data_IF_594273241045
#
_entry.id   IF_594273241045
#
_cell.length_a   1.000
_cell.length_b   1.000
_cell.length_c   1.000
_cell.angle_alpha   90.00
_cell.angle_beta   90.00
_cell.angle_gamma   90.00
#
_symmetry.space_group_name_H-M   'P 1'
#
loop_
_entity.id
_entity.type
_entity.pdbx_description
1 polymer ?
#
# COMPACT_ATOMS: atom_id res chain seq x y z
N UNK A 1 4.91 14.00 8.79
CA UNK A 1 4.40 14.39 10.08
C UNK A 1 3.17 15.71 10.07
N UNK A 2 2.43 16.35 10.70
CA UNK A 2 1.80 17.69 10.62
C UNK A 2 2.75 18.96 11.28
N UNK A 3 3.78 18.77 11.82
CA UNK A 3 5.00 19.31 12.21
C UNK A 3 5.97 19.53 10.93
N UNK A 4 6.27 18.60 10.53
CA UNK A 4 7.35 18.83 9.26
C UNK A 4 6.71 19.68 7.73
N UNK A 5 5.12 19.19 7.88
CA UNK A 5 4.46 20.23 6.85
C UNK A 5 4.59 21.79 6.99
N UNK A 6 4.26 22.25 8.26
CA UNK A 6 4.34 23.58 8.88
C UNK A 6 5.60 24.07 8.82
N UNK A 7 6.51 23.35 9.25
CA UNK A 7 8.05 23.87 8.88
C UNK A 7 7.96 24.28 7.88
N UNK A 8 7.64 23.45 6.92
CA UNK A 8 8.05 23.24 5.14
C UNK A 8 7.53 23.78 4.44
N UNK A 9 6.21 24.61 4.89
CA UNK A 9 5.54 25.62 4.43
C UNK A 9 6.17 26.82 4.84
N UNK A 10 6.49 27.19 6.02
CA UNK A 10 7.05 28.20 6.67
C UNK A 10 8.60 28.49 5.58
N UNK A 11 9.18 27.26 5.33
CA UNK A 11 10.79 27.21 4.77
C UNK A 11 10.53 27.94 3.61
N UNK A 12 9.21 27.23 2.75
CA UNK A 12 9.08 27.90 1.48
C UNK A 12 8.47 29.01 0.93
N UNK A 13 7.90 29.79 1.62
CA UNK A 13 7.46 31.00 2.05
C UNK A 13 8.61 32.12 1.97
N UNK A 14 9.58 31.65 3.17
CA UNK A 14 10.93 32.64 3.28
C UNK A 14 11.93 32.68 1.77
N UNK A 15 11.56 31.34 1.29
CA UNK A 15 12.41 31.19 0.74
C UNK A 15 11.75 31.85 -0.93
N UNK A 16 10.45 31.80 -0.87
CA UNK A 16 9.90 32.89 -2.29
C UNK A 16 10.36 33.91 -2.56
N UNK A 17 9.94 34.69 -0.86
CA UNK A 17 10.03 35.96 -0.48
C UNK A 17 11.21 36.92 -0.91
N UNK A 18 12.56 35.81 -1.11
CA UNK A 18 14.03 36.23 -1.19
C UNK A 18 14.39 35.81 -2.38
N UNK A 19 13.92 35.18 -2.86
CA UNK A 19 14.67 34.51 -4.59
C UNK A 19 13.59 34.31 -5.42
N UNK A 20 12.41 34.41 -5.35
CA UNK A 20 10.90 34.61 -6.34
C UNK A 20 10.35 35.71 -6.75
N UNK A 21 11.06 36.67 -6.56
CA UNK A 21 10.63 38.15 -6.75
C UNK A 21 9.98 38.79 -8.38
N UNK A 22 10.16 37.70 -9.31
CA UNK A 22 9.68 38.12 -10.74
C UNK A 22 8.46 37.11 -10.77
N UNK A 23 7.37 38.02 -11.22
CA UNK A 23 6.03 36.89 -11.56
C UNK A 23 6.30 36.29 -12.72
N UNK A 24 5.78 34.88 -12.67
CA UNK A 24 5.46 33.78 -13.80
C UNK A 24 4.65 34.24 -14.99
N UNK A 25 4.98 34.62 -16.13
CA UNK A 25 3.69 35.00 -16.76
C UNK A 25 3.84 33.77 -18.18
N UNK A 26 3.00 34.07 -19.03
CA UNK A 26 3.30 33.52 -20.26
C UNK A 26 2.68 32.18 -20.48
N UNK A 27 3.79 31.25 -21.04
CA UNK A 27 2.61 29.89 -20.86
C UNK A 27 4.03 28.87 -20.85
N UNK A 28 3.65 27.70 -20.20
CA UNK A 28 4.42 26.73 -20.33
C UNK A 28 4.22 25.39 -21.40
N UNK A 29 4.87 25.07 -21.98
CA UNK A 29 4.21 24.24 -23.11
C UNK A 29 5.29 22.44 -22.57
N UNK A 30 4.24 21.18 -22.30
CA UNK A 30 4.58 20.57 -21.76
C UNK A 30 4.54 19.25 -22.58
N UNK A 31 5.44 18.80 -23.15
CA UNK A 31 4.73 17.32 -24.21
C UNK A 31 5.65 15.61 -24.11
N UNK A 32 4.27 15.07 -23.85
CA UNK A 32 4.94 13.62 -23.73
C UNK A 32 4.54 12.47 -25.10
N UNK A 33 5.26 11.69 -25.60
CA UNK A 33 4.87 11.60 -26.73
C UNK A 33 3.83 11.66 -27.89
N UNK A 34 4.04 12.79 -27.83
CA UNK A 34 3.04 13.43 -29.12
C UNK A 34 2.27 14.10 -28.48
N UNK A 35 1.68 13.83 -27.14
CA UNK A 35 0.55 14.52 -26.75
C UNK A 35 1.24 15.87 -25.95
N UNK A 36 0.44 16.99 -26.38
CA UNK A 36 0.91 18.15 -25.44
C UNK A 36 -0.25 18.77 -24.23
N UNK A 37 0.08 19.23 -23.46
CA UNK A 37 -0.53 20.09 -22.74
C UNK A 37 0.08 22.12 -22.43
N UNK A 38 -0.43 22.79 -22.78
CA UNK A 38 -0.35 23.88 -22.43
C UNK A 38 -1.38 24.31 -21.17
N UNK A 39 -0.25 25.80 -20.19
CA UNK A 39 -0.10 25.90 -18.68
C UNK A 39 0.06 27.60 -19.04
N UNK A 40 -1.25 28.15 -19.39
CA UNK A 40 -0.96 29.24 -19.29
C UNK A 40 -1.01 30.20 -17.92
N UNK A 41 0.12 30.65 -17.49
CA UNK A 41 0.77 31.69 -16.38
C UNK A 41 -0.69 32.99 -15.84
N UNK A 42 -1.57 32.85 -16.85
CA UNK A 42 -2.60 34.02 -16.18
C UNK A 42 -2.84 33.99 -14.62
N UNK A 43 -3.41 32.87 -14.30
CA UNK A 43 -3.23 32.23 -12.56
C UNK A 43 -2.68 31.25 -12.75
N UNK A 44 -2.46 31.11 -10.88
CA UNK A 44 -1.23 29.53 -10.82
C UNK A 44 -2.29 28.28 -11.78
N UNK A 45 -1.84 27.23 -12.65
CA UNK A 45 -2.42 26.86 -13.46
C UNK A 45 -2.73 25.66 -12.94
N UNK A 46 -3.98 24.33 -12.89
CA UNK A 46 -4.13 23.38 -12.35
C UNK A 46 -3.70 22.40 -12.66
N UNK A 47 -3.61 21.42 -12.07
CA UNK A 47 -2.45 19.99 -12.55
C UNK A 47 -3.13 19.56 -13.78
N UNK A 48 -2.57 19.03 -14.90
CA UNK A 48 -3.26 18.40 -15.77
C UNK A 48 -2.69 17.04 -16.10
N UNK A 49 -3.06 16.02 -16.67
CA UNK A 49 -2.61 14.59 -17.08
C UNK A 49 -1.99 14.04 -18.46
N UNK A 50 -1.39 14.04 -19.02
CA UNK A 50 -0.83 13.38 -20.24
C UNK A 50 -1.07 11.61 -19.94
N UNK A 51 -1.28 10.84 -21.09
CA UNK A 51 -1.56 9.58 -21.42
C UNK A 51 0.27 9.22 -20.70
N UNK A 52 -0.35 7.77 -20.55
CA UNK A 52 0.56 6.87 -20.05
C UNK A 52 1.75 6.66 -21.64
N UNK A 53 2.60 6.80 -22.07
CA UNK A 53 3.17 6.32 -23.63
C UNK A 53 3.36 5.14 -23.27
N UNK A 54 3.11 4.22 -24.55
CA UNK A 54 3.29 2.64 -25.14
C UNK A 54 4.64 2.31 -24.42
N UNK A 55 6.34 3.33 -24.59
CA UNK A 55 7.56 3.17 -24.97
C UNK A 55 7.92 4.41 -24.23
N UNK A 56 9.27 4.02 -23.59
CA UNK A 56 10.12 5.12 -23.20
C UNK A 56 10.34 6.16 -23.93
N UNK A 57 9.48 7.42 -23.64
CA UNK A 57 9.12 8.49 -23.95
C UNK A 57 10.00 9.72 -23.29
N UNK A 58 10.74 10.77 -23.99
CA UNK A 58 11.10 11.84 -23.22
C UNK A 58 10.12 13.20 -23.14
N UNK A 59 9.60 13.75 -21.92
CA UNK A 59 8.81 14.47 -21.42
C UNK A 59 9.75 15.60 -21.99
N UNK A 60 9.42 16.65 -22.31
CA UNK A 60 9.92 18.07 -22.71
C UNK A 60 8.89 18.70 -22.14
N UNK A 61 9.83 20.08 -21.23
CA UNK A 61 9.11 21.01 -20.86
C UNK A 61 9.59 22.25 -21.38
N UNK A 62 8.91 23.26 -21.86
CA UNK A 62 9.39 24.88 -22.26
C UNK A 62 8.63 25.84 -21.48
N UNK A 63 9.16 26.69 -20.97
CA UNK A 63 8.65 27.76 -20.65
C UNK A 63 8.49 28.76 -21.88
N UNK A 64 7.75 29.81 -22.35
CA UNK A 64 7.65 31.29 -22.97
C UNK A 64 7.07 32.40 -21.64
N UNK A 65 8.17 33.11 -21.38
CA UNK A 65 7.33 34.32 -20.59
C UNK A 65 8.49 34.42 -19.64
N UNK A 66 7.87 35.35 -17.87
CA UNK A 66 9.34 35.67 -17.44
C UNK A 66 9.00 34.74 -16.02
N UNK A 67 10.18 35.20 -15.54
CA UNK A 67 10.20 34.14 -13.92
C UNK A 67 10.56 32.66 -14.50
N UNK A 68 10.94 32.21 -13.48
CA UNK A 68 11.21 30.50 -13.70
C UNK A 68 10.05 29.59 -12.56
N UNK A 69 9.35 29.00 -13.31
CA UNK A 69 7.91 28.22 -12.66
C UNK A 69 8.80 26.83 -12.15
N UNK A 70 8.06 26.58 -10.86
CA UNK A 70 8.35 25.01 -10.63
C UNK A 70 7.99 24.33 -11.14
N UNK A 71 8.02 23.05 -11.54
CA UNK A 71 7.43 21.84 -11.82
C UNK A 71 7.27 20.56 -11.28
N UNK A 72 6.42 20.57 -10.67
CA UNK A 72 5.68 18.99 -10.47
C UNK A 72 5.89 18.26 -10.94
N UNK A 73 6.48 16.72 -11.20
CA UNK A 73 6.01 15.56 -12.21
C UNK A 73 5.74 14.80 -11.48
N UNK A 74 4.90 13.95 -11.99
CA UNK A 74 4.18 12.56 -11.16
C UNK A 74 4.18 11.26 -12.28
N UNK A 75 4.83 10.47 -12.46
CA UNK A 75 4.31 9.36 -13.20
C UNK A 75 3.21 8.30 -12.16
N UNK A 76 1.87 7.93 -12.58
CA UNK A 76 1.01 7.16 -12.20
C UNK A 76 1.15 5.96 -13.22
N UNK A 77 1.23 4.55 -13.01
CA UNK A 77 1.02 3.13 -13.40
C UNK A 77 0.39 2.32 -12.42
N UNK A 78 0.19 1.45 -12.89
CA UNK A 78 -0.86 0.27 -12.16
C UNK A 78 0.51 -0.96 -12.85
N UNK A 79 1.68 -0.98 -11.44
CA UNK A 79 2.35 -2.04 -11.85
C UNK A 79 2.64 -3.22 -11.42
N UNK A 80 2.30 -4.09 -11.59
CA UNK A 80 1.81 -5.51 -10.97
C UNK A 80 3.87 -5.95 -10.05
N UNK A 81 3.20 -6.40 -8.45
CA UNK A 81 4.09 -6.46 -7.66
C UNK A 81 4.59 -7.99 -8.03
N UNK A 82 5.59 -8.05 -8.58
CA UNK A 82 5.72 -9.86 -9.29
C UNK A 82 6.86 -10.59 -8.31
N UNK A 83 7.92 -9.23 -7.76
CA UNK A 83 8.54 -10.00 -6.51
C UNK A 83 8.20 -9.46 -5.60
N UNK A 84 8.90 -9.82 -3.82
CA UNK A 84 8.55 -9.26 -2.99
C UNK A 84 9.67 -7.90 -3.28
N UNK A 85 8.96 -6.72 -2.55
CA UNK A 85 9.73 -5.28 -2.42
C UNK A 85 10.71 -5.39 -0.77
N UNK A 86 11.53 -4.78 -0.21
CA UNK A 86 11.32 -4.88 1.20
C UNK A 86 12.70 -3.36 1.00
N UNK A 87 11.89 -2.75 2.31
CA UNK A 87 12.65 -0.91 2.67
C UNK A 87 12.40 -1.42 3.78
N UNK A 88 13.41 -1.56 5.11
CA UNK A 88 13.03 -1.36 6.55
C UNK A 88 12.47 -2.42 6.89
N UNK A 89 12.04 -3.58 6.20
CA UNK A 89 10.89 -4.62 6.42
C UNK A 89 11.78 -5.84 5.92
N UNK A 90 11.68 -6.77 6.27
CA UNK A 90 11.57 -8.27 5.35
C UNK A 90 10.19 -8.64 5.43
N UNK A 91 9.21 -9.18 4.54
CA UNK A 91 8.09 -10.19 5.36
C UNK A 91 7.68 -11.01 4.19
N UNK A 92 6.93 -12.70 4.76
CA UNK A 92 6.10 -12.99 4.11
C UNK A 92 5.00 -13.54 4.26
N UNK A 93 4.39 -14.34 3.64
CA UNK A 93 3.27 -15.26 4.04
C UNK A 93 3.12 -16.32 3.48
N UNK A 94 2.45 -17.31 4.60
CA UNK A 94 1.91 -18.37 4.15
C UNK A 94 0.99 -18.91 4.25
N UNK A 95 -0.28 -20.17 3.75
CA UNK A 95 -0.89 -20.09 3.74
C UNK A 95 -1.14 -21.64 4.07
N UNK A 96 -2.02 -22.23 4.83
CA UNK A 96 -2.30 -23.80 5.59
C UNK A 96 -4.08 -23.99 5.33
N UNK A 97 -3.97 -25.47 5.43
CA UNK A 97 -5.62 -25.51 5.56
C UNK A 97 -5.17 -25.87 6.61
N UNK A 98 -6.40 -24.98 7.17
CA UNK A 98 -7.57 -26.05 8.92
C UNK A 98 -8.63 -26.88 9.13
N UNK A 99 -9.40 -26.42 7.59
CA UNK A 99 -10.14 -27.63 7.77
C UNK A 99 -10.81 -27.08 5.94
N UNK A 100 -9.94 -28.45 5.13
CA UNK A 100 -10.44 -28.81 3.96
C UNK A 100 -11.26 -30.00 3.45
N UNK A 101 -12.29 -29.61 2.88
CA UNK A 101 -13.17 -30.82 2.16
C UNK A 101 -12.68 -32.10 1.14
N UNK A 102 -11.48 -31.25 0.33
CA UNK A 102 -10.74 -32.04 -0.58
C UNK A 102 -9.16 -31.42 -0.47
N UNK A 103 -8.81 -32.56 0.13
CA UNK A 103 -7.27 -32.07 0.18
C UNK A 103 -6.94 -31.79 -0.77
N UNK A 104 -5.84 -31.04 -0.95
CA UNK A 104 -4.67 -30.05 -2.23
C UNK A 104 -5.96 -29.16 -3.06
N UNK A 105 -7.22 -28.90 -3.08
CA UNK A 105 -8.09 -28.04 -3.58
C UNK A 105 -8.81 -27.09 -2.25
N UNK A 106 -8.99 -25.55 -2.55
CA UNK A 106 -9.89 -25.30 -1.66
C UNK A 106 -11.29 -25.40 -2.50
N UNK A 107 -12.11 -25.37 -2.02
CA UNK A 107 -13.53 -25.41 -2.00
C UNK A 107 -14.70 -24.28 -0.81
N UNK A 108 -15.64 -24.00 -1.32
CA UNK A 108 -16.77 -23.24 -0.66
C UNK A 108 -16.86 -23.75 1.00
N UNK A 109 -16.61 -22.89 2.11
CA UNK A 109 -16.86 -23.43 3.32
C UNK A 109 -15.29 -23.87 4.06
N UNK A 110 -14.43 -24.06 3.26
CA UNK A 110 -13.12 -24.93 3.51
C UNK A 110 -12.36 -23.63 4.61
N UNK A 111 -11.22 -23.71 5.43
CA UNK A 111 -11.26 -22.96 6.53
C UNK A 111 -9.30 -22.80 6.01
N UNK A 112 -9.07 -21.46 6.23
CA UNK A 112 -7.41 -21.64 6.23
C UNK A 112 -6.50 -20.97 7.28
N UNK A 113 -5.42 -21.10 7.43
CA UNK A 113 -4.46 -20.33 8.51
C UNK A 113 -3.76 -19.26 7.56
N UNK A 114 -3.77 -18.31 7.50
CA UNK A 114 -2.79 -17.37 7.14
C UNK A 114 -1.62 -17.02 8.34
N UNK A 115 -0.78 -16.64 8.02
CA UNK A 115 0.85 -17.08 8.90
C UNK A 115 1.50 -15.86 8.42
N UNK A 116 1.49 -14.89 8.71
CA UNK A 116 2.45 -13.38 8.54
C UNK A 116 3.43 -13.10 9.33
N UNK A 117 4.82 -13.41 8.49
CA UNK A 117 6.10 -13.11 9.62
C UNK A 117 6.50 -11.92 9.12
N UNK A 118 7.02 -11.04 9.65
CA UNK A 118 7.45 -9.70 9.63
C UNK A 118 9.44 -9.90 10.42
N UNK A 119 9.95 -8.84 9.87
CA UNK A 119 11.59 -8.83 10.56
C UNK A 119 11.92 -6.91 10.09
N UNK A 120 11.51 -5.83 11.00
CA UNK A 120 12.07 -5.05 10.86
C UNK A 120 13.58 -5.00 10.87
N UNK A 121 14.50 -4.22 9.77
CA UNK A 121 15.82 -3.91 10.21
C UNK A 121 16.03 -3.19 11.01
N UNK A 122 15.23 -2.27 12.13
CA UNK A 122 15.27 -1.55 12.85
C UNK A 122 14.12 -1.47 13.65
N UNK A 123 14.60 -1.08 15.31
CA UNK A 123 13.38 -0.78 15.75
C UNK A 123 12.38 0.84 15.11
N UNK A 124 11.43 0.70 15.25
CA UNK A 124 10.07 1.20 14.38
C UNK A 124 8.96 1.36 15.16
N UNK A 125 7.94 2.38 15.18
CA UNK A 125 7.01 2.85 15.91
C UNK A 125 5.62 2.98 14.96
N UNK A 126 4.55 2.81 15.06
CA UNK A 126 3.08 2.52 14.52
C UNK A 126 3.73 1.79 13.33
N UNK A 127 3.86 0.74 13.20
CA UNK A 127 4.00 0.20 11.89
C UNK A 127 2.64 -0.96 11.83
N UNK A 128 1.64 -1.34 10.42
CA UNK A 128 0.99 -1.38 10.04
C UNK A 128 1.09 -3.06 9.24
N UNK A 129 0.42 -4.22 9.69
CA UNK A 129 0.52 -5.19 8.34
C UNK A 129 -1.27 -4.98 7.92
N UNK A 130 -0.78 -4.89 6.86
CA UNK A 130 -2.16 -4.62 6.01
C UNK A 130 -2.08 -5.88 4.86
N UNK A 131 -3.05 -7.45 5.14
CA UNK A 131 -2.86 -8.35 4.35
C UNK A 131 -4.43 -8.84 3.66
N UNK A 132 -4.44 -8.81 2.47
CA UNK A 132 -5.60 -8.28 1.77
C UNK A 132 -6.44 -10.06 1.89
N UNK A 133 -8.09 -9.68 1.98
CA UNK A 133 -8.53 -11.12 1.96
C UNK A 133 -9.29 -11.52 0.75
N UNK A 134 -9.54 -12.92 0.37
CA UNK A 134 -10.52 -12.92 -0.95
C UNK A 134 -11.62 -12.53 -0.71
N UNK A 135 -12.14 -11.94 -1.84
CA UNK A 135 -13.48 -11.76 -1.38
C UNK A 135 -14.66 -12.93 -1.12
N UNK A 136 -15.48 -12.40 -0.07
CA UNK A 136 -16.45 -13.03 0.34
C UNK A 136 -15.94 -14.18 1.39
N UNK A 137 -14.81 -14.18 1.51
CA UNK A 137 -14.07 -14.52 2.82
C UNK A 137 -14.81 -13.92 4.31
N UNK A 138 -14.22 -14.57 5.26
CA UNK A 138 -14.58 -14.34 6.27
C UNK A 138 -13.58 -14.56 7.28
N UNK A 139 -13.02 -13.33 8.22
CA UNK A 139 -12.00 -13.77 8.86
C UNK A 139 -12.67 -14.09 10.46
N UNK A 140 -11.74 -15.14 10.76
CA UNK A 140 -12.70 -16.05 11.99
C UNK A 140 -12.28 -15.81 13.11
N UNK A 141 -12.68 -14.96 13.96
CA UNK A 141 -11.94 -14.83 15.78
C UNK A 141 -12.56 -13.19 15.96
N UNK A 142 -12.67 -12.73 17.16
CA UNK A 142 -13.36 -11.50 17.22
C UNK A 142 -14.82 -11.73 17.83
N UNK A 143 -15.00 -10.90 18.82
CA UNK A 143 -16.22 -10.55 19.84
C UNK A 143 -17.62 -11.16 18.99
N UNK A 144 -17.88 -11.38 17.99
CA UNK A 144 -19.02 -12.34 17.34
C UNK A 144 -18.90 -13.66 18.02
N UNK A 145 -19.40 -13.97 19.46
CA UNK A 145 -18.95 -15.26 20.07
C UNK A 145 -19.89 -15.90 19.42
N UNK A 146 -19.34 -17.67 19.72
CA UNK A 146 -20.44 -18.71 18.93
C UNK A 146 -19.37 -20.02 18.09
N UNK A 147 -20.37 -20.81 17.11
CA UNK A 147 -19.37 -22.08 17.01
C UNK A 147 -18.60 -21.63 16.13
N UNK A 148 -17.75 -20.33 15.77
CA UNK A 148 -16.94 -20.59 15.19
C UNK A 148 -15.57 -20.56 15.91
N UNK A 149 -15.24 -20.37 17.21
CA UNK A 149 -14.30 -20.16 18.05
C UNK A 149 -13.62 -21.82 18.02
N UNK A 150 -14.19 -22.52 17.95
CA UNK A 150 -13.40 -23.83 17.79
C UNK A 150 -12.13 -23.89 16.56
N UNK A 151 -12.39 -23.13 15.57
CA UNK A 151 -11.97 -23.52 14.36
C UNK A 151 -11.19 -21.37 14.18
N UNK A 152 -11.62 -20.72 15.18
CA UNK A 152 -10.50 -19.28 15.70
C UNK A 152 -9.34 -19.68 15.67
N UNK A 153 -8.69 -19.61 15.58
CA UNK A 153 -7.28 -19.32 15.83
C UNK A 153 -6.28 -18.29 15.27
N UNK A 154 -6.14 -17.51 16.23
CA UNK A 154 -5.28 -16.77 16.48
C UNK A 154 -4.18 -17.01 16.95
N UNK A 155 -2.96 -16.68 16.73
CA UNK A 155 -1.31 -17.13 17.46
C UNK A 155 -0.44 -16.01 16.63
N UNK A 156 0.19 -15.59 17.92
CA UNK A 156 1.21 -14.65 17.62
C UNK A 156 2.48 -14.98 18.24
N UNK A 157 3.59 -15.05 17.53
CA UNK A 157 5.13 -15.17 18.49
C UNK A 157 6.14 -13.97 18.19
N UNK A 158 6.45 -13.40 19.27
CA UNK A 158 7.25 -12.29 20.06
C UNK A 158 6.16 -11.13 20.21
N UNK A 159 6.38 -9.99 19.42
CA UNK A 159 5.58 -9.06 19.68
C UNK A 159 4.66 -8.96 19.80
N UNK A 160 3.18 -9.05 19.75
CA UNK A 160 1.82 -8.83 19.85
C UNK A 160 1.20 -7.75 19.19
N UNK A 161 0.64 -7.69 17.85
CA UNK A 161 -0.57 -6.48 17.88
C UNK A 161 -0.83 -5.80 18.66
N UNK A 162 -0.79 -4.71 18.76
CA UNK A 162 -1.71 -3.60 19.39
C UNK A 162 -2.86 -3.28 19.30
N UNK A 163 -3.61 -3.67 18.02
CA UNK A 163 -4.86 -3.90 17.77
C UNK A 163 -4.92 -4.25 16.23
N UNK A 164 -6.13 -5.03 16.13
CA UNK A 164 -6.41 -5.65 15.18
C UNK A 164 -7.57 -5.24 14.31
N UNK A 165 -7.83 -4.96 13.61
CA UNK A 165 -8.87 -4.88 12.51
C UNK A 165 -9.08 -5.52 11.83
N UNK A 166 -10.17 -6.30 11.71
CA UNK A 166 -10.78 -7.43 10.91
C UNK A 166 -11.81 -6.94 10.01
N UNK A 167 -11.37 -6.23 8.87
CA UNK A 167 -12.28 -5.62 7.94
C UNK A 167 -13.19 -6.82 6.38
N UNK A 168 -13.93 -6.39 5.90
CA UNK A 168 -14.37 -6.99 4.83
C UNK A 168 -13.62 -7.52 3.71
N UNK A 169 -12.59 -6.40 3.41
CA UNK A 169 -11.38 -6.42 2.43
C UNK A 169 -10.23 -6.77 2.67
N UNK A 170 -9.56 -6.44 4.05
CA UNK A 170 -8.64 -7.16 4.49
C UNK A 170 -8.43 -7.19 6.11
N UNK A 171 -7.27 -7.67 6.63
CA UNK A 171 -6.90 -7.38 8.01
C UNK A 171 -5.78 -6.71 8.08
N UNK A 172 -5.88 -5.87 9.29
CA UNK A 172 -5.01 -4.85 9.66
C UNK A 172 -4.41 -5.21 10.93
N UNK A 173 -3.08 -5.27 10.94
CA UNK A 173 -2.73 -5.88 12.06
C UNK A 173 -1.78 -4.36 13.13
N UNK A 174 -1.88 -3.78 13.39
CA UNK A 174 -1.07 -2.70 14.01
C UNK A 174 -0.12 -2.66 15.49
N UNK A 175 1.22 -2.99 15.35
CA UNK A 175 1.68 -2.34 16.21
C UNK A 175 2.10 -1.23 16.66
N UNK A 176 2.18 -0.41 17.97
CA UNK A 176 2.59 0.45 18.71
C UNK A 176 3.93 0.23 18.64
N UNK A 177 4.75 -0.40 18.33
CA UNK A 177 6.05 -0.71 17.97
C UNK A 177 6.52 -1.63 17.56
N UNK A 178 7.77 -2.15 16.87
CA UNK A 178 8.45 -3.77 16.76
C UNK A 178 10.32 -2.81 16.88
N UNK A 179 10.58 -4.19 17.86
CA UNK A 179 12.14 -4.68 17.99
C UNK A 179 12.45 -4.99 16.62
N UNK A 180 13.78 -5.36 16.93
CA UNK A 180 14.33 -6.12 15.29
C UNK A 180 14.18 -7.77 15.44
N UNK A 181 12.99 -7.71 16.16
CA UNK A 181 13.46 -9.51 16.48
C UNK A 181 12.29 -9.84 15.58
N UNK A 182 12.00 -11.01 14.53
CA UNK A 182 11.14 -11.17 13.57
C UNK A 182 9.72 -11.34 14.69
N UNK A 183 8.52 -10.72 14.23
CA UNK A 183 7.43 -11.62 14.61
C UNK A 183 6.27 -11.73 14.01
N UNK A 184 5.88 -12.73 14.29
CA UNK A 184 4.57 -13.59 13.55
C UNK A 184 3.47 -13.14 13.62
N UNK A 185 2.81 -13.37 12.98
CA UNK A 185 1.11 -13.24 13.70
C UNK A 185 0.46 -14.53 12.76
N UNK A 186 -0.35 -14.89 13.21
CA UNK A 186 -1.71 -15.53 12.31
C UNK A 186 -2.94 -15.87 12.51
N UNK A 187 -4.06 -15.79 11.65
CA UNK A 187 -5.21 -15.60 11.70
C UNK A 187 -5.68 -17.08 11.07
N UNK A 188 -7.27 -16.93 10.95
CA UNK A 188 -8.24 -18.04 10.03
C UNK A 188 -9.12 -17.51 9.56
N UNK A 189 -9.86 -17.35 8.18
CA UNK A 189 -10.15 -17.22 6.96
C UNK A 189 -10.83 -18.65 6.78
N UNK A 190 -12.16 -18.05 6.84
CA UNK A 190 -13.60 -19.19 6.12
C UNK A 190 -13.73 -18.89 4.35
N UNK A 191 -13.58 -19.50 3.36
CA UNK A 191 -13.85 -19.19 2.65
C UNK A 191 -15.39 -19.00 1.91
N UNK A 192 -16.15 -18.38 1.71
CA UNK A 192 -17.56 -17.76 1.27
C UNK A 192 -18.38 -18.02 0.11
N UNK A 193 -16.74 -17.56 -1.08
CA UNK A 193 -17.50 -17.37 -2.12
C UNK A 193 -16.23 -18.15 -3.32
N UNK A 194 -17.12 -19.02 -4.23
CA UNK A 194 -16.54 -19.93 -5.78
C UNK A 194 -15.95 -18.18 -6.28
N UNK A 195 -14.55 -19.10 -6.88
CA UNK A 195 -14.13 -18.16 -8.49
C UNK A 195 -12.56 -17.88 -8.20
N UNK A 196 -11.65 -17.24 -8.82
CA UNK A 196 -10.49 -17.21 -8.70
C UNK A 196 -10.60 -15.69 -8.37
N UNK A 197 -9.61 -15.35 -7.07
CA UNK A 197 -9.35 -14.14 -6.21
C UNK A 197 -7.95 -13.63 -6.64
N UNK A 198 -8.17 -12.63 -7.64
CA UNK A 198 -6.94 -11.71 -7.85
C UNK A 198 -6.55 -10.89 -6.38
N UNK A 199 -4.91 -11.22 -5.91
CA UNK A 199 -5.04 -10.97 -4.20
C UNK A 199 -3.70 -9.39 -4.60
N UNK A 200 -4.30 -8.66 -3.97
CA UNK A 200 -2.76 -7.24 -3.99
C UNK A 200 -2.33 -7.97 -3.05
N UNK A 201 -0.76 -7.58 -3.14
CA UNK A 201 0.53 -7.58 -2.10
C UNK A 201 -0.12 -7.60 -0.57
N UNK A 202 0.17 -8.08 0.08
CA UNK A 202 0.23 -7.84 1.67
C UNK A 202 1.34 -6.81 1.81
N UNK A 203 0.85 -5.79 2.49
CA UNK A 203 1.47 -4.45 3.16
C UNK A 203 2.14 -4.07 4.32
N UNK A 204 3.72 -4.35 4.37
CA UNK A 204 3.94 -3.54 5.90
C UNK A 204 4.53 -2.46 5.79
N UNK A 205 3.94 -1.10 6.92
CA UNK A 205 4.83 0.07 6.61
C UNK A 205 4.37 0.54 7.95
N UNK A 206 5.77 1.60 8.21
CA UNK A 206 5.53 2.53 9.50
C UNK A 206 4.82 3.38 8.99
N UNK A 207 3.76 3.83 9.76
CA UNK A 207 3.17 4.92 9.70
C UNK A 207 3.92 6.60 9.42
N UNK A 208 4.75 6.21 9.75
CA UNK A 208 5.30 7.98 10.55
C UNK A 208 6.72 7.66 9.54
N UNK A 209 7.24 7.05 8.71
CA UNK A 209 8.29 6.56 8.04
C UNK A 209 8.04 5.88 6.75
N UNK A 210 7.48 6.54 5.88
CA UNK A 210 7.07 5.74 4.78
C UNK A 210 7.90 5.14 4.15
N UNK A 211 9.11 5.48 3.94
CA UNK A 211 9.89 4.76 3.19
C UNK A 211 10.44 3.16 3.78
N UNK A 212 10.27 3.17 5.64
CA UNK A 212 10.34 2.09 5.62
C UNK A 212 8.75 0.94 5.28
N UNK A 213 8.74 0.39 4.21
CA UNK A 213 7.84 -0.83 3.89
C UNK A 213 8.01 -2.12 3.06
N UNK A 214 7.48 -2.99 3.04
CA UNK A 214 7.48 -3.96 2.53
C UNK A 214 6.23 -4.07 1.45
N UNK A 215 6.49 -4.65 0.37
CA UNK A 215 4.97 -5.62 -0.39
C UNK A 215 5.52 -7.13 -0.49
N UNK A 216 4.53 -7.73 -0.49
CA UNK A 216 4.68 -9.10 -0.66
C UNK A 216 3.84 -10.04 -1.71
N UNK A 217 3.98 -9.85 -3.08
CA UNK A 217 2.82 -10.91 -3.87
C UNK A 217 2.32 -11.91 -3.55
N UNK A 218 1.06 -11.72 -3.78
CA UNK A 218 -0.07 -12.86 -2.87
C UNK A 218 -0.44 -13.62 -4.48
N UNK A 219 -0.21 -14.89 -4.36
CA UNK A 219 -1.12 -15.39 -5.21
C UNK A 219 -2.48 -15.77 -5.25
N UNK A 220 -3.12 -15.78 -6.52
CA UNK A 220 -4.58 -15.96 -6.57
C UNK A 220 -4.80 -16.86 -5.78
N UNK A 221 -5.85 -17.20 -4.85
CA UNK A 221 -6.58 -17.92 -4.41
C UNK A 221 -7.89 -18.55 -5.60
N UNK A 222 -7.93 -19.95 -5.92
CA UNK A 222 -8.97 -20.50 -6.87
C UNK A 222 -10.02 -21.20 -5.82
N UNK A 223 -11.01 -20.78 -5.29
CA UNK A 223 -12.11 -21.16 -4.55
C UNK A 223 -13.14 -22.43 -5.51
N UNK A 224 -13.10 -23.71 -5.73
CA UNK A 224 -14.38 -24.03 -6.13
C UNK A 224 -15.70 -24.55 -5.33
N UNK A 225 -16.59 -24.64 -5.63
CA UNK A 225 -17.91 -25.44 -5.72
C UNK A 225 -17.08 -27.08 -4.84
N UNK A 226 -17.87 -26.93 -3.62
CA UNK A 226 -18.04 -27.63 -2.86
C UNK A 226 -18.42 -29.32 -3.33
#
# INVERSE_FOLDING_TARGET
>A
TTPANAAGTLAMRAFSQRFESTPVTGITHVSLAGATRDFPWTTPPTPQSLPWPPDQSPLTIAHTGTGTPWVTVSARAAVPITAPFTSGFAASRAIAPVSQAVPGRWTRGDVIRVTLTVTPRAPVEWVVINDPVPAGATILGGALGGRSEMLAGESATGQQPSFVERRADALHAHYAALGRAAVTYSYTLRLGSTGSFKMPPTRVEALYSPEMLALFPNAPITVAPR
#
